data_IF_183589553013
#
_entry.id   IF_183589553013
#
_cell.length_a   1.000
_cell.length_b   1.000
_cell.length_c   1.000
_cell.angle_alpha   90.00
_cell.angle_beta   90.00
_cell.angle_gamma   90.00
#
_symmetry.space_group_name_H-M   'P 1'
#
loop_
_entity.id
_entity.type
_entity.pdbx_description
1 polymer ?
#
# COMPACT_ATOMS: atom_id res chain seq x y z
N UNK A 1 -6.80 1.20 -2.40
CA UNK A 1 -6.90 2.40 -3.39
C UNK A 1 -5.04 2.16 -3.17
N UNK A 2 -4.32 1.74 -2.32
CA UNK A 2 -2.82 2.34 -1.87
C UNK A 2 -2.33 1.03 -3.17
N UNK A 3 -2.58 0.08 -3.42
CA UNK A 3 -2.37 -0.93 -4.56
C UNK A 3 -2.79 -0.12 -6.20
N UNK A 4 -3.52 0.36 -6.29
CA UNK A 4 -3.73 1.03 -7.69
C UNK A 4 -3.04 2.40 -7.90
N UNK A 5 -2.52 2.90 -7.22
CA UNK A 5 -1.77 4.29 -6.67
C UNK A 5 -0.49 4.16 -6.48
N UNK A 6 0.66 4.42 -7.46
CA UNK A 6 1.89 4.66 -7.17
C UNK A 6 2.19 5.56 -6.00
N UNK A 7 2.45 5.55 -4.67
CA UNK A 7 2.87 6.31 -3.62
C UNK A 7 4.36 7.17 -3.98
N UNK A 8 5.21 6.79 -4.88
CA UNK A 8 6.47 7.40 -5.07
C UNK A 8 6.37 8.46 -5.56
N UNK A 9 5.44 9.24 -6.16
CA UNK A 9 5.59 10.49 -6.05
C UNK A 9 5.11 11.79 -4.60
N UNK A 10 4.11 10.80 -4.00
CA UNK A 10 3.94 11.30 -2.37
C UNK A 10 5.53 11.22 -1.75
N UNK A 11 6.21 10.18 -1.60
CA UNK A 11 7.46 9.90 -1.13
C UNK A 11 8.20 11.26 -1.31
N UNK A 12 8.65 10.71 -2.77
CA UNK A 12 9.33 11.87 -3.13
C UNK A 12 9.07 13.39 -2.70
N UNK A 13 7.93 13.35 -2.29
CA UNK A 13 7.56 15.21 -1.86
C UNK A 13 7.69 15.50 -0.60
N UNK A 14 8.24 13.99 -0.26
CA UNK A 14 8.03 14.07 1.53
C UNK A 14 9.16 14.22 2.51
N UNK A 15 10.14 13.39 0.97
CA UNK A 15 11.55 13.20 1.22
C UNK A 15 12.40 14.59 0.81
N UNK A 16 11.76 15.67 0.68
CA UNK A 16 12.42 17.29 0.63
C UNK A 16 12.11 17.77 1.86
N UNK A 17 11.36 17.31 2.53
CA UNK A 17 11.32 17.47 3.79
C UNK A 17 11.71 17.12 5.66
N UNK A 18 12.76 16.08 5.13
CA UNK A 18 13.68 15.01 5.45
C UNK A 18 12.40 14.14 6.18
N UNK A 19 11.75 13.63 5.13
CA UNK A 19 10.58 12.85 5.64
C UNK A 19 11.50 11.16 5.06
N UNK A 20 11.03 10.09 5.85
CA UNK A 20 11.29 8.63 4.69
C UNK A 20 10.13 7.99 5.12
N UNK A 21 9.39 7.31 3.80
CA UNK A 21 8.69 6.28 3.37
C UNK A 21 9.01 4.75 3.52
N UNK A 22 8.47 4.22 4.61
CA UNK A 22 8.43 2.64 4.63
C UNK A 22 7.60 2.06 4.29
N UNK A 23 7.37 0.89 3.56
CA UNK A 23 6.20 -0.02 3.01
C UNK A 23 6.31 -1.17 4.22
N UNK A 24 5.12 -1.02 4.54
CA UNK A 24 5.50 -3.10 5.25
C UNK A 24 5.14 -3.52 4.41
N UNK A 25 5.92 -4.16 3.88
CA UNK A 25 6.19 -5.52 2.87
C UNK A 25 5.75 -6.71 3.00
N UNK A 26 4.98 -7.28 2.16
CA UNK A 26 4.30 -8.97 2.19
C UNK A 26 3.15 -8.71 3.08
N UNK A 27 2.69 -8.07 3.66
CA UNK A 27 1.09 -7.41 3.85
C UNK A 27 0.51 -6.85 3.35
N UNK A 28 -0.94 -6.99 3.78
CA UNK A 28 -2.25 -6.30 2.81
C UNK A 28 -3.08 -6.22 3.60
N UNK A 29 -3.84 -5.30 3.74
CA UNK A 29 -5.36 -4.67 4.82
C UNK A 29 -6.36 -4.55 4.03
N UNK A 30 -7.31 -5.61 4.82
CA UNK A 30 -8.69 -5.12 4.21
C UNK A 30 -9.27 -3.41 4.11
N UNK A 31 -9.46 -2.79 3.05
CA UNK A 31 -10.09 -1.52 3.30
C UNK A 31 -11.76 -1.70 3.02
N UNK A 32 -12.03 -2.52 2.49
CA UNK A 32 -13.83 -2.14 2.17
C UNK A 32 -13.72 -3.68 1.18
N UNK A 33 -15.38 -3.86 1.50
CA UNK A 33 -15.78 -4.72 0.17
C UNK A 33 -15.95 -3.98 -1.38
N UNK A 34 -15.88 -4.90 -2.51
CA UNK A 34 -16.55 -4.31 -3.89
C UNK A 34 -17.79 -3.91 -3.52
N UNK A 35 -18.17 -2.41 -4.45
CA UNK A 35 -19.68 -2.15 -3.98
C UNK A 35 -20.41 -2.97 -5.45
N UNK A 36 -19.78 -3.42 -6.19
CA UNK A 36 -20.28 -4.15 -7.17
C UNK A 36 -19.42 -5.19 -7.76
N UNK A 37 -19.82 -6.15 -8.73
CA UNK A 37 -18.84 -7.35 -9.95
C UNK A 37 -18.15 -6.54 -10.67
N UNK A 38 -19.06 -5.23 -11.19
CA UNK A 38 -18.27 -4.41 -12.11
C UNK A 38 -16.79 -3.59 -11.64
N UNK A 39 -16.86 -3.12 -10.06
CA UNK A 39 -15.85 -2.72 -9.42
C UNK A 39 -14.98 -3.66 -9.57
N UNK A 40 -15.15 -4.69 -9.05
CA UNK A 40 -13.85 -6.13 -9.11
C UNK A 40 -13.26 -6.31 -9.97
N UNK A 41 -13.53 -6.39 -11.03
CA UNK A 41 -13.10 -6.65 -13.06
C UNK A 41 -12.61 -5.49 -13.13
N UNK A 42 -12.99 -4.02 -12.41
CA UNK A 42 -12.27 -2.99 -13.20
C UNK A 42 -10.25 -2.72 -12.25
N UNK A 43 -11.11 -3.48 -10.99
CA UNK A 43 -9.98 -3.36 -10.28
C UNK A 43 -9.15 -4.06 -10.33
N UNK A 44 -9.50 -5.44 -10.77
CA UNK A 44 -8.49 -6.74 -11.40
C UNK A 44 -7.99 -5.98 -12.46
N UNK A 45 -9.02 -5.89 -13.56
CA UNK A 45 -7.69 -5.06 -15.11
C UNK A 45 -6.79 -4.19 -14.45
N UNK A 46 -6.93 -2.97 -14.02
CA UNK A 46 -5.77 -2.03 -13.28
C UNK A 46 -4.86 -2.78 -12.67
N UNK A 47 -5.06 -3.84 -11.86
CA UNK A 47 -3.69 -4.70 -11.10
C UNK A 47 -2.49 -5.40 -12.24
N UNK A 48 -3.32 -6.08 -13.28
CA UNK A 48 -2.85 -7.19 -14.30
C UNK A 48 -2.12 -6.04 -15.22
N UNK A 49 -2.92 -4.93 -15.22
CA UNK A 49 -1.69 -3.71 -16.22
C UNK A 49 -0.61 -3.40 -15.35
N UNK A 50 -0.32 -3.36 -14.31
CA UNK A 50 0.30 -2.71 -13.33
C UNK A 50 1.58 -3.94 -13.23
N UNK A 51 1.25 -5.08 -13.23
CA UNK A 51 1.91 -6.40 -13.28
C UNK A 51 1.92 -6.65 -11.65
N UNK A 52 0.94 -6.37 -11.25
CA UNK A 52 0.16 -6.56 -9.64
C UNK A 52 -0.49 -7.71 -9.42
N UNK A 53 0.34 -8.43 -8.88
CA UNK A 53 -0.65 -10.24 -8.69
C UNK A 53 -1.76 -9.73 -7.82
N UNK A 54 -3.07 -10.09 -8.23
CA UNK A 54 -4.13 -9.63 -7.43
C UNK A 54 -4.45 -11.70 -7.05
N UNK A 55 -4.05 -12.09 -6.95
CA UNK A 55 -4.14 -13.66 -6.89
C UNK A 55 -4.16 -13.82 -4.72
N UNK A 56 -4.97 -14.67 -4.74
CA UNK A 56 -5.19 -14.33 -3.07
C UNK A 56 -5.30 -13.77 -2.23
N UNK A 57 -5.92 -12.44 -3.16
CA UNK A 57 -5.71 -11.35 -2.53
C UNK A 57 -7.46 -10.65 -3.29
N UNK A 58 -7.34 -9.59 -4.00
CA UNK A 58 -8.40 -8.61 -4.83
C UNK A 58 -9.39 -9.53 -5.54
N UNK A 59 -8.74 -10.80 -6.13
CA UNK A 59 -9.47 -11.75 -6.63
C UNK A 59 -10.11 -12.61 -5.69
N UNK A 60 -10.20 -12.62 -4.35
CA UNK A 60 -10.79 -13.63 -3.48
C UNK A 60 -12.05 -12.26 -2.54
N UNK A 61 -12.40 -11.17 -3.47
CA UNK A 61 -13.77 -10.59 -2.80
C UNK A 61 -13.49 -9.46 -1.94
N UNK A 62 -12.09 -9.15 -2.18
CA UNK A 62 -12.01 -8.06 -0.83
C UNK A 62 -11.44 -7.22 -1.64
N UNK A 63 -11.53 -5.41 -1.47
CA UNK A 63 -10.67 -4.84 -1.70
C UNK A 63 -9.62 -4.14 -0.57
N UNK A 64 -8.28 -4.50 -0.78
CA UNK A 64 -6.95 -4.21 -0.31
C UNK A 64 -6.00 -3.50 -0.31
N UNK A 65 -5.68 -2.52 0.65
CA UNK A 65 -4.48 -2.11 0.74
C UNK A 65 -2.85 -2.32 1.23
N UNK A 66 -2.05 -1.37 0.46
CA UNK A 66 -0.75 -1.84 1.32
C UNK A 66 -0.54 -0.94 2.29
N UNK A 67 0.11 -0.68 3.35
CA UNK A 67 0.65 0.31 4.41
C UNK A 67 2.05 1.22 3.84
N UNK A 68 1.92 2.60 3.61
CA UNK A 68 2.82 3.12 4.13
C UNK A 68 3.33 4.36 5.07
N UNK A 69 3.98 4.16 5.88
CA UNK A 69 4.39 5.20 6.86
C UNK A 69 5.43 6.11 6.26
N UNK A 70 5.03 7.71 6.33
CA UNK A 70 6.31 8.63 6.19
C UNK A 70 6.07 9.03 7.69
N UNK A 71 7.64 8.95 7.91
CA UNK A 71 8.18 10.01 9.27
C UNK A 71 9.44 10.40 9.27
N UNK A 72 9.90 11.04 10.67
CA UNK A 72 11.39 11.76 10.37
C UNK A 72 12.05 11.05 9.86
N UNK A 73 13.32 11.21 9.36
CA UNK A 73 14.20 9.81 9.27
C UNK A 73 15.11 9.68 10.25
N UNK A 74 14.83 10.60 11.24
CA UNK A 74 15.54 10.11 12.96
C UNK A 74 14.63 9.00 13.16
N UNK A 75 13.43 9.54 13.34
CA UNK A 75 12.20 8.46 14.19
C UNK A 75 12.28 7.22 13.31
N UNK A 76 12.33 7.20 12.35
CA UNK A 76 12.32 5.90 11.13
C UNK A 76 13.37 5.18 11.58
N UNK A 77 14.98 5.61 11.77
CA UNK A 77 16.25 4.85 12.10
C UNK A 77 16.06 4.13 13.18
N UNK A 78 15.72 5.12 14.08
CA UNK A 78 15.26 5.08 15.28
C UNK A 78 14.64 3.58 15.80
N UNK A 79 13.42 3.59 15.02
CA UNK A 79 12.74 2.52 15.23
C UNK A 79 11.64 2.23 13.38
N UNK A 80 12.30 1.38 12.85
CA UNK A 80 11.98 0.81 11.87
C UNK A 80 10.29 0.12 11.15
N UNK A 81 9.45 0.62 10.51
CA UNK A 81 8.15 0.20 10.40
C UNK A 81 8.39 -1.43 11.15
N UNK A 82 8.67 -2.49 10.95
CA UNK A 82 8.86 -3.85 11.11
C UNK A 82 8.49 -3.99 12.54
N UNK A 83 9.85 -3.32 13.31
CA UNK A 83 9.58 -3.10 14.63
C UNK A 83 8.51 -1.77 15.49
N UNK A 84 7.97 -1.24 14.63
CA UNK A 84 7.08 -0.50 15.06
C UNK A 84 5.82 -0.96 15.37
N UNK A 85 5.53 -2.07 14.42
CA UNK A 85 3.82 -2.44 14.22
C UNK A 85 3.89 -3.86 14.93
N UNK A 86 5.33 -3.97 15.33
CA UNK A 86 5.38 -5.41 16.42
C UNK A 86 4.48 -5.37 18.09
N UNK A 87 4.42 -3.79 18.24
CA UNK A 87 4.51 -3.51 19.50
C UNK A 87 3.05 -3.15 20.13
#
# INVERSE_FOLDING_TARGET
MLRLFPFDAIAKSLEKWGYVTEKLEDQTFFQREFASEEEQEQVLAQLRDRGVDPTGKEAEGHFLAEFYLSRPMKDAAEMPIERLLQA
#
